data_IF_069098756782
#
_entry.id   IF_069098756782
#
_cell.length_a   1.000
_cell.length_b   1.000
_cell.length_c   1.000
_cell.angle_alpha   90.00
_cell.angle_beta   90.00
_cell.angle_gamma   90.00
#
_symmetry.space_group_name_H-M   'P 1'
#
loop_
_entity.id
_entity.type
_entity.pdbx_description
1 polymer ?
#
# COMPACT_ATOMS: atom_id res chain seq x y z
N UNK A 1 -15.60 -3.96 -50.05
CA UNK A 1 -16.71 -4.29 -49.27
C UNK A 1 -16.59 -4.97 -47.65
N UNK A 2 -15.42 -5.78 -47.53
CA UNK A 2 -15.04 -5.92 -46.50
C UNK A 2 -14.76 -4.78 -45.25
N UNK A 3 -13.92 -4.05 -45.82
CA UNK A 3 -13.75 -2.45 -44.82
C UNK A 3 -14.99 -1.83 -44.25
N UNK A 4 -16.41 -1.49 -44.89
CA UNK A 4 -17.47 -0.96 -44.97
C UNK A 4 -18.44 -1.82 -44.10
N UNK A 5 -17.63 -3.05 -43.87
CA UNK A 5 -18.68 -3.58 -42.44
C UNK A 5 -17.87 -4.35 -41.47
N UNK A 6 -16.71 -3.84 -41.59
CA UNK A 6 -15.62 -3.49 -40.14
C UNK A 6 -16.56 -1.98 -39.36
N UNK A 7 -16.68 -0.66 -40.32
CA UNK A 7 -16.97 0.28 -39.54
C UNK A 7 -18.39 -0.08 -39.34
N UNK A 8 -19.15 -0.53 -39.73
CA UNK A 8 -20.95 -0.33 -39.63
C UNK A 8 -20.63 -1.53 -38.04
N UNK A 9 -20.18 -2.38 -37.83
CA UNK A 9 -19.73 -3.55 -36.71
C UNK A 9 -19.27 -2.78 -35.53
N UNK A 10 -18.07 -1.76 -36.17
CA UNK A 10 -17.87 -0.91 -35.11
C UNK A 10 -18.71 0.26 -33.88
N UNK A 11 -19.23 1.07 -35.23
CA UNK A 11 -20.47 2.04 -34.92
C UNK A 11 -21.61 1.06 -34.00
N UNK A 12 -21.78 -0.42 -34.51
CA UNK A 12 -22.95 -0.90 -33.98
C UNK A 12 -22.33 -1.08 -32.50
N UNK A 13 -21.22 -1.73 -32.39
CA UNK A 13 -21.09 -1.67 -30.86
C UNK A 13 -21.06 -0.72 -30.09
N UNK A 14 -20.65 0.21 -30.49
CA UNK A 14 -20.49 1.78 -29.76
C UNK A 14 -21.66 2.09 -29.60
N UNK A 15 -22.79 1.77 -30.42
CA UNK A 15 -24.42 2.22 -30.19
C UNK A 15 -24.74 1.09 -29.24
N UNK A 16 -25.04 -0.25 -29.43
CA UNK A 16 -25.25 -0.65 -28.28
C UNK A 16 -24.56 -0.98 -27.21
N UNK A 17 -23.21 -0.64 -26.67
CA UNK A 17 -22.87 -0.18 -25.18
C UNK A 17 -23.28 1.08 -24.86
N UNK A 18 -23.30 2.12 -25.81
CA UNK A 18 -24.73 3.29 -25.14
C UNK A 18 -26.02 3.14 -25.30
N UNK A 19 -26.51 2.52 -25.70
CA UNK A 19 -27.84 2.08 -25.56
C UNK A 19 -27.81 1.34 -24.25
N UNK A 20 -27.30 0.36 -23.82
CA UNK A 20 -27.16 -0.37 -22.86
C UNK A 20 -26.43 0.51 -21.90
N UNK A 21 -25.82 0.86 -22.10
CA UNK A 21 -25.48 2.01 -20.60
C UNK A 21 -26.28 3.26 -20.42
N UNK A 22 -26.78 4.13 -21.27
CA UNK A 22 -27.89 4.75 -21.56
C UNK A 22 -29.10 4.15 -20.30
N UNK A 23 -29.22 2.97 -20.66
CA UNK A 23 -30.76 2.54 -19.61
C UNK A 23 -30.22 1.90 -18.41
N UNK A 24 -28.88 1.68 -18.48
CA UNK A 24 -28.84 1.36 -16.75
C UNK A 24 -28.65 2.92 -16.52
N UNK A 25 -28.21 3.60 -16.93
CA UNK A 25 -27.71 5.29 -16.63
C UNK A 25 -28.86 5.87 -16.26
N UNK A 26 -30.14 5.29 -16.66
CA UNK A 26 -31.55 5.55 -15.96
C UNK A 26 -32.32 5.25 -15.06
N UNK A 27 -31.78 3.69 -14.36
CA UNK A 27 -31.87 3.55 -13.35
C UNK A 27 -31.21 4.12 -11.59
N UNK A 28 -31.14 5.01 -11.96
CA UNK A 28 -29.74 5.90 -10.83
C UNK A 28 -30.32 5.88 -9.60
N UNK A 29 -30.79 4.63 -8.90
CA UNK A 29 -30.94 4.29 -7.37
C UNK A 29 -29.57 3.78 -6.58
N UNK A 30 -28.70 3.11 -7.31
CA UNK A 30 -27.47 2.73 -6.83
C UNK A 30 -26.29 3.28 -7.38
N UNK A 31 -25.64 3.94 -6.66
CA UNK A 31 -24.60 4.64 -6.70
C UNK A 31 -23.33 4.12 -6.26
N UNK A 32 -23.21 2.59 -6.29
CA UNK A 32 -22.31 1.59 -5.90
C UNK A 32 -21.77 0.92 -7.02
N UNK A 33 -20.79 0.72 -7.43
CA UNK A 33 -20.07 -0.28 -7.94
C UNK A 33 -19.91 -1.40 -7.77
N UNK A 34 -20.65 -2.41 -8.08
CA UNK A 34 -20.45 -3.72 -7.62
C UNK A 34 -19.73 -4.48 -8.25
N UNK A 35 -19.12 -5.97 -8.15
CA UNK A 35 -18.26 -6.72 -8.99
C UNK A 35 -19.29 -6.88 -10.28
N UNK A 36 -20.68 -7.20 -9.69
CA UNK A 36 -21.57 -7.95 -10.94
C UNK A 36 -21.64 -6.60 -12.06
N UNK A 37 -21.82 -5.62 -11.61
CA UNK A 37 -21.85 -4.95 -12.46
C UNK A 37 -20.58 -4.28 -13.33
N UNK A 38 -19.21 -4.29 -12.56
CA UNK A 38 -18.22 -4.28 -13.36
C UNK A 38 -17.92 -5.25 -14.24
N UNK A 39 -18.75 -6.68 -14.33
CA UNK A 39 -18.67 -7.45 -15.30
C UNK A 39 -19.93 -7.55 -16.53
N UNK A 40 -20.87 -6.94 -16.30
CA UNK A 40 -22.47 -6.77 -17.02
C UNK A 40 -21.47 -5.31 -17.79
N UNK A 41 -20.99 -4.52 -17.67
CA UNK A 41 -20.61 -2.99 -18.23
C UNK A 41 -19.09 -3.66 -19.19
N UNK A 42 -18.65 -4.17 -18.96
CA UNK A 42 -17.09 -5.35 -19.42
C UNK A 42 -16.18 -4.25 -18.89
N UNK A 43 -16.16 -3.77 -17.56
CA UNK A 43 -15.43 -3.15 -16.78
C UNK A 43 -14.24 -3.74 -16.99
N UNK A 44 -14.39 -5.19 -16.08
CA UNK A 44 -13.52 -6.33 -16.35
C UNK A 44 -12.55 -6.95 -17.83
N UNK A 45 -12.84 -6.47 -18.71
CA UNK A 45 -11.94 -6.72 -19.84
C UNK A 45 -11.48 -5.89 -20.69
N UNK A 46 -10.77 -3.91 -19.92
CA UNK A 46 -10.65 -3.55 -20.70
C UNK A 46 -9.26 -3.05 -19.47
N UNK A 47 -8.19 -2.40 -20.20
CA UNK A 47 -6.63 -2.21 -19.55
C UNK A 47 -7.00 -0.96 -19.27
N UNK A 48 -7.77 -0.07 -19.37
CA UNK A 48 -7.87 1.56 -18.51
C UNK A 48 -8.71 1.43 -18.61
N UNK A 49 -9.02 1.81 -17.30
CA UNK A 49 -10.07 2.39 -15.96
C UNK A 49 -10.40 3.98 -16.48
N UNK A 50 -10.90 4.84 -16.89
CA UNK A 50 -10.97 6.74 -16.80
C UNK A 50 -12.10 6.87 -16.05
N UNK A 51 -12.19 8.45 -15.78
CA UNK A 51 -13.41 8.59 -14.75
C UNK A 51 -14.72 8.85 -15.23
N UNK A 52 -14.94 8.99 -16.46
CA UNK A 52 -15.92 8.81 -17.55
C UNK A 52 -17.00 7.72 -17.30
N UNK A 53 -15.45 6.24 -17.49
CA UNK A 53 -16.62 4.59 -17.41
C UNK A 53 -16.95 4.98 -15.95
N UNK A 54 -16.69 5.55 -14.66
CA UNK A 54 -16.71 5.80 -13.47
C UNK A 54 -17.84 6.89 -13.01
N UNK A 55 -18.54 7.48 -13.95
CA UNK A 55 -19.06 8.78 -13.62
C UNK A 55 -20.52 8.47 -12.71
N UNK A 56 -20.46 9.53 -12.28
CA UNK A 56 -21.82 9.03 -11.08
C UNK A 56 -21.73 7.79 -9.85
N UNK A 57 -20.73 7.26 -10.17
CA UNK A 57 -20.27 6.08 -9.28
C UNK A 57 -20.12 6.89 -7.67
N UNK A 58 -20.69 6.59 -6.30
CA UNK A 58 -19.88 7.77 -5.06
C UNK A 58 -18.82 6.37 -4.64
N UNK A 59 -19.27 4.82 -4.71
CA UNK A 59 -18.45 3.70 -3.67
C UNK A 59 -18.16 3.03 -5.21
N UNK A 60 -17.17 2.33 -4.71
CA UNK A 60 -16.68 1.35 -4.92
C UNK A 60 -16.70 0.25 -4.26
N UNK A 61 -17.31 -0.98 -4.52
CA UNK A 61 -17.38 -2.07 -3.44
C UNK A 61 -16.07 -2.88 -3.48
N UNK A 62 -16.68 -3.98 -2.25
CA UNK A 62 -15.46 -5.08 -1.99
C UNK A 62 -15.53 -5.95 -3.35
N UNK A 63 -14.60 -6.10 -3.74
CA UNK A 63 -14.11 -6.92 -5.01
C UNK A 63 -14.56 -6.45 -5.96
N UNK A 64 -14.98 -5.66 -6.09
CA UNK A 64 -15.39 -4.95 -7.33
C UNK A 64 -14.46 -5.08 -8.64
N UNK A 65 -13.41 -5.16 -8.60
CA UNK A 65 -12.33 -5.12 -9.63
C UNK A 65 -11.58 -6.16 -9.38
N UNK A 66 -11.93 -6.95 -8.38
CA UNK A 66 -11.33 -8.55 -7.54
C UNK A 66 -10.42 -9.36 -9.03
N UNK A 67 -8.93 -9.62 -9.09
CA UNK A 67 -8.67 -10.53 -10.41
C UNK A 67 -8.86 -9.94 -11.53
N UNK A 68 -8.69 -8.71 -11.86
CA UNK A 68 -8.70 -7.94 -12.81
C UNK A 68 -7.23 -8.02 -13.66
N UNK A 69 -6.84 -8.57 -13.71
CA UNK A 69 -5.23 -8.87 -14.07
C UNK A 69 -4.83 -8.18 -15.42
N UNK A 70 -5.82 -8.11 -16.28
CA UNK A 70 -5.27 -7.24 -17.57
C UNK A 70 -5.70 -5.94 -17.56
N UNK A 71 -5.41 -4.93 -16.17
CA UNK A 71 -6.31 -3.75 -15.55
C UNK A 71 -4.72 -3.21 -15.46
N UNK A 72 -4.34 -2.51 -15.96
CA UNK A 72 -3.06 -1.58 -16.12
C UNK A 72 -3.59 -0.13 -15.39
N UNK A 73 -4.02 0.65 -15.84
CA UNK A 73 -4.69 2.14 -14.96
C UNK A 73 -5.62 2.02 -14.63
N UNK A 74 -5.95 2.93 -13.43
CA UNK A 74 -7.74 3.36 -12.92
C UNK A 74 -7.09 4.79 -12.67
N UNK A 75 -8.36 5.53 -13.26
CA UNK A 75 -8.55 7.08 -12.44
C UNK A 75 -9.62 6.74 -11.99
N UNK A 76 -9.54 7.36 -10.80
CA UNK A 76 -11.01 7.38 -10.11
C UNK A 76 -11.67 8.64 -9.84
N UNK A 77 -12.42 8.86 -10.26
CA UNK A 77 -13.33 10.24 -10.32
C UNK A 77 -13.71 10.92 -8.79
N UNK A 78 -13.56 12.12 -8.95
CA UNK A 78 -14.24 13.13 -7.60
C UNK A 78 -15.61 12.21 -6.47
N UNK A 79 -16.35 11.74 -8.08
CA UNK A 79 -17.34 11.49 -7.09
C UNK A 79 -18.03 9.98 -6.46
N UNK A 80 -16.32 9.34 -6.60
CA UNK A 80 -16.10 8.59 -5.41
C UNK A 80 -15.34 8.72 -3.85
N UNK A 81 -15.81 8.26 -2.97
CA UNK A 81 -15.69 8.49 -1.56
C UNK A 81 -15.48 7.44 -0.84
N UNK A 82 -15.43 6.54 -1.37
CA UNK A 82 -14.92 5.39 -0.90
C UNK A 82 -14.63 3.90 -1.64
N UNK A 83 -13.65 3.16 -1.10
CA UNK A 83 -13.04 2.16 -1.68
C UNK A 83 -12.83 0.69 -0.71
N UNK A 84 -13.81 -0.42 -1.24
CA UNK A 84 -14.19 -1.83 -0.01
C UNK A 84 -13.15 -2.53 -0.24
N UNK A 85 -13.19 -3.41 0.73
CA UNK A 85 -11.79 -4.57 0.28
C UNK A 85 -12.13 -5.09 -0.33
N UNK A 86 -10.66 -5.56 -0.75
CA UNK A 86 -10.15 -6.58 -1.81
C UNK A 86 -10.52 -5.66 -3.21
N UNK A 87 -11.21 -4.15 -3.29
CA UNK A 87 -11.58 -3.95 -4.23
C UNK A 87 -10.64 -4.07 -5.60
N UNK A 88 -9.41 -4.11 -5.92
CA UNK A 88 -8.56 -4.49 -6.96
C UNK A 88 -7.50 -5.38 -6.39
N UNK A 89 -7.42 -6.04 -5.59
CA UNK A 89 -6.90 -7.06 -5.43
C UNK A 89 -6.49 -7.99 -6.69
N UNK A 90 -5.61 -8.64 -6.50
CA UNK A 90 -4.50 -9.25 -8.01
C UNK A 90 -4.84 -8.76 -8.84
N UNK A 91 -5.12 -7.12 -9.41
CA UNK A 91 -5.05 -6.70 -10.33
C UNK A 91 -3.63 -6.62 -10.72
N UNK A 92 -2.75 -7.62 -11.25
CA UNK A 92 -1.62 -7.99 -11.45
C UNK A 92 -0.76 -7.04 -12.29
N UNK A 93 -1.81 -6.38 -13.47
CA UNK A 93 -1.35 -5.64 -14.02
C UNK A 93 -1.57 -4.32 -14.20
N UNK A 94 -1.85 -3.99 -13.19
CA UNK A 94 -2.18 -2.55 -12.35
C UNK A 94 -1.09 -1.94 -12.34
N UNK A 95 -0.44 -0.87 -13.25
CA UNK A 95 0.79 -0.17 -12.96
C UNK A 95 1.49 1.00 -12.13
N UNK A 96 -0.08 1.76 -12.09
CA UNK A 96 -1.17 2.94 -11.36
C UNK A 96 -2.33 3.35 -11.08
N UNK A 97 -2.38 3.77 -10.73
CA UNK A 97 -4.01 4.33 -10.06
C UNK A 97 -4.08 5.88 -9.43
N UNK A 98 -5.14 6.30 -9.90
CA UNK A 98 -5.21 7.82 -9.01
C UNK A 98 -6.31 8.11 -8.03
N UNK A 99 -5.80 8.09 -6.90
CA UNK A 99 -6.89 8.04 -5.62
C UNK A 99 -7.59 9.66 -5.69
N UNK A 100 -8.62 10.23 -5.86
CA UNK A 100 -8.77 11.31 -5.35
C UNK A 100 -8.51 11.86 -3.95
N UNK A 101 -8.44 13.15 -3.70
CA UNK A 101 -9.41 13.40 -2.59
C UNK A 101 -10.36 13.08 -1.78
N UNK A 102 -11.36 13.06 -2.41
CA UNK A 102 -12.40 12.82 -2.31
C UNK A 102 -12.76 11.47 -1.40
N UNK A 103 -11.77 10.66 -2.25
CA UNK A 103 -11.70 9.14 -1.12
C UNK A 103 -11.22 9.33 0.38
N UNK A 104 -12.09 9.12 1.27
CA UNK A 104 -11.61 8.78 2.60
C UNK A 104 -11.67 7.73 3.40
N UNK A 105 -12.27 6.40 2.84
CA UNK A 105 -11.74 5.20 3.17
C UNK A 105 -11.18 4.39 2.21
N UNK A 106 -10.21 3.97 2.41
CA UNK A 106 -9.86 2.25 2.24
C UNK A 106 -9.73 1.30 2.64
N UNK A 107 -10.67 0.21 1.93
CA UNK A 107 -10.60 -0.78 2.54
C UNK A 107 -9.82 -2.12 2.70
N UNK A 108 -10.20 -3.08 3.72
CA UNK A 108 -8.60 -3.86 4.19
C UNK A 108 -8.25 -4.78 2.25
N UNK A 109 -6.88 -5.44 2.18
CA UNK A 109 -6.65 -5.76 1.43
C UNK A 109 -6.85 -5.33 -0.57
N UNK A 110 -7.35 -3.78 -0.05
CA UNK A 110 -7.99 -3.35 -1.67
C UNK A 110 -6.44 -3.80 -2.78
N UNK A 111 -5.45 -3.57 -2.54
CA UNK A 111 -4.17 -3.67 -3.29
C UNK A 111 -3.58 -4.81 -2.76
N UNK A 112 -4.06 -5.46 -2.72
CA UNK A 112 -3.59 -6.76 -2.16
C UNK A 112 -2.97 -8.27 -3.65
N UNK A 113 -1.96 -7.89 -3.15
CA UNK A 113 -1.04 -9.33 -5.01
C UNK A 113 -0.75 -8.11 -6.26
N UNK A 114 -1.05 -6.69 -5.92
CA UNK A 114 -0.88 -5.68 -7.23
C UNK A 114 0.69 -5.68 -7.53
N UNK A 115 0.89 -6.58 -8.09
CA UNK A 115 2.72 -6.77 -8.34
C UNK A 115 3.44 -6.15 -9.19
N UNK A 116 2.07 -5.26 -10.02
CA UNK A 116 2.69 -5.06 -11.35
C UNK A 116 2.56 -3.19 -10.74
N UNK A 117 2.24 -2.91 -9.37
CA UNK A 117 1.66 -1.78 -9.04
C UNK A 117 3.07 -0.62 -8.37
N UNK A 118 3.78 0.50 -9.13
CA UNK A 118 4.78 0.66 -9.00
C UNK A 118 5.08 1.90 -8.47
N UNK A 119 3.85 2.62 -7.81
CA UNK A 119 4.31 3.51 -7.22
C UNK A 119 2.58 3.90 -6.66
N UNK A 120 2.39 4.54 -5.38
CA UNK A 120 0.72 4.90 -4.93
C UNK A 120 1.18 6.08 -4.15
N UNK A 121 0.21 6.98 -3.72
CA UNK A 121 0.04 8.06 -3.45
C UNK A 121 -1.26 8.33 -2.47
N UNK A 122 -1.02 8.27 -0.87
CA UNK A 122 -2.48 8.28 -0.33
C UNK A 122 -2.90 9.66 -0.07
N UNK A 123 -4.18 10.01 -0.45
CA UNK A 123 -4.81 11.17 -0.84
C UNK A 123 -4.76 11.82 0.93
N UNK A 124 -4.75 13.30 1.15
CA UNK A 124 -5.12 13.36 2.44
C UNK A 124 -6.16 13.45 3.21
N UNK A 125 -6.99 12.97 2.47
CA UNK A 125 -8.41 12.08 3.27
C UNK A 125 -8.42 11.34 3.95
N UNK A 126 -7.48 10.50 3.77
CA UNK A 126 -7.36 9.33 4.25
C UNK A 126 -6.96 8.79 5.45
N UNK A 127 -7.72 9.07 6.47
CA UNK A 127 -6.44 8.90 8.36
C UNK A 127 -5.80 7.35 8.66
N UNK A 128 -6.03 6.53 7.99
CA UNK A 128 -6.02 4.98 8.15
C UNK A 128 -5.75 4.13 6.87
N UNK A 129 -4.66 3.60 6.65
CA UNK A 129 -3.95 2.61 5.60
C UNK A 129 -4.86 1.13 6.47
N UNK A 130 -5.55 0.30 6.17
CA UNK A 130 -6.20 -0.77 6.85
C UNK A 130 -5.07 -2.15 6.69
N UNK A 131 -5.74 -2.87 6.99
CA UNK A 131 -4.94 -4.34 6.98
C UNK A 131 -4.31 -5.03 5.42
N UNK A 132 -3.34 -5.15 5.26
CA UNK A 132 -2.42 -6.09 4.08
C UNK A 132 -2.88 -5.21 2.85
N UNK A 133 -3.29 -3.85 2.86
CA UNK A 133 -3.76 -2.84 2.04
C UNK A 133 -2.81 -2.76 0.72
N UNK A 134 -1.39 -3.40 0.75
CA UNK A 134 -0.46 -2.83 -0.44
C UNK A 134 0.31 -4.54 0.00
N UNK A 135 -0.11 -5.47 0.44
CA UNK A 135 0.35 -6.58 0.49
C UNK A 135 0.46 -7.58 -0.89
N UNK A 136 2.00 -8.26 -0.95
CA UNK A 136 2.13 -8.40 -2.16
C UNK A 136 2.40 -7.44 -3.46
N UNK A 137 2.65 -6.37 -2.46
CA UNK A 137 2.84 -5.29 -4.11
C UNK A 137 4.29 -5.27 -4.48
N UNK A 138 4.55 -6.31 -5.30
CA UNK A 138 6.09 -6.90 -5.05
C UNK A 138 7.23 -5.70 -6.22
N UNK A 139 6.39 -5.07 -6.77
CA UNK A 139 6.57 -3.60 -7.87
C UNK A 139 6.65 -2.52 -7.38
N UNK A 140 6.00 -2.10 -6.36
CA UNK A 140 5.75 -1.18 -5.70
C UNK A 140 7.69 -0.62 -5.12
N UNK A 141 7.91 0.74 -5.65
CA UNK A 141 9.34 1.28 -5.87
C UNK A 141 9.35 2.57 -4.62
N UNK A 142 8.28 3.13 -3.98
CA UNK A 142 7.95 4.21 -3.62
C UNK A 142 6.56 4.31 -3.20
N UNK A 143 6.29 4.85 -2.21
CA UNK A 143 4.73 5.25 -1.04
C UNK A 143 5.01 6.56 -0.56
N UNK A 144 3.83 7.21 -0.79
CA UNK A 144 4.00 8.51 -0.35
C UNK A 144 2.37 8.39 0.61
N UNK A 145 2.65 8.81 2.07
CA UNK A 145 1.94 8.74 2.64
C UNK A 145 1.56 10.23 4.13
N UNK A 146 0.40 10.61 3.06
CA UNK A 146 -0.09 11.93 4.26
C UNK A 146 0.38 12.09 5.58
N UNK A 147 0.66 13.29 6.32
CA UNK A 147 0.06 13.21 7.67
C UNK A 147 -0.95 13.15 8.08
N UNK A 148 -2.31 13.39 7.17
CA UNK A 148 -3.35 12.77 7.71
C UNK A 148 -3.75 11.54 8.45
N UNK A 149 -2.40 10.39 7.88
CA UNK A 149 -2.39 8.84 8.60
C UNK A 149 -1.90 8.56 9.74
N UNK A 150 -2.87 8.61 10.87
CA UNK A 150 -2.81 8.35 11.97
C UNK A 150 -2.51 6.70 12.59
N UNK A 151 -2.80 5.06 11.49
CA UNK A 151 -2.81 4.45 11.47
C UNK A 151 -2.75 3.81 10.47
N UNK A 152 -1.76 2.88 10.69
CA UNK A 152 -1.37 1.22 9.51
C UNK A 152 -1.66 -0.23 10.26
N UNK A 153 -2.31 -0.33 9.36
CA UNK A 153 -2.94 -2.20 9.90
C UNK A 153 -2.12 -3.30 9.14
N UNK A 154 -1.83 -3.92 9.98
CA UNK A 154 -1.03 -5.10 10.27
C UNK A 154 -0.73 -5.61 8.69
N UNK A 155 0.35 -5.55 8.47
CA UNK A 155 1.14 -6.03 6.78
C UNK A 155 0.55 -5.46 5.65
N UNK A 156 0.57 -3.71 6.39
CA UNK A 156 0.03 -3.12 5.12
C UNK A 156 0.81 -2.85 3.96
N UNK A 157 1.87 -3.46 4.39
CA UNK A 157 3.22 -3.16 2.99
C UNK A 157 3.91 -4.52 3.14
N UNK A 158 3.66 -5.55 3.60
CA UNK A 158 4.40 -6.74 3.90
C UNK A 158 4.47 -7.73 2.51
N UNK A 159 6.11 -7.67 2.53
CA UNK A 159 6.26 -8.66 0.86
C UNK A 159 6.06 -7.39 -0.64
N UNK A 160 6.33 -6.00 -0.29
CA UNK A 160 6.14 -5.28 -0.94
C UNK A 160 7.72 -4.96 -1.15
N UNK A 161 8.67 -6.32 -1.63
CA UNK A 161 10.25 -6.24 -2.33
C UNK A 161 10.62 -5.49 -2.65
N UNK A 162 9.90 -4.73 -3.52
CA UNK A 162 10.60 -3.33 -4.51
C UNK A 162 10.67 -2.25 -3.86
N UNK A 163 10.29 -2.23 -2.51
CA UNK A 163 10.21 -1.01 -1.95
C UNK A 163 11.44 -0.13 -1.50
N UNK A 164 11.72 1.01 -1.83
CA UNK A 164 13.22 1.37 -1.45
C UNK A 164 12.86 2.96 -1.20
N UNK A 165 11.95 3.46 -0.76
CA UNK A 165 11.65 4.65 0.00
C UNK A 165 10.30 4.92 0.18
N UNK A 166 9.88 5.50 1.38
CA UNK A 166 9.11 5.97 2.11
C UNK A 166 8.84 7.39 2.44
N UNK A 167 7.42 7.90 1.80
CA UNK A 167 7.50 9.45 1.80
C UNK A 167 6.41 9.93 2.97
N UNK A 168 6.62 10.33 3.80
CA UNK A 168 5.82 10.25 5.03
C UNK A 168 5.78 12.03 5.65
N UNK A 169 4.32 12.66 4.90
CA UNK A 169 4.53 14.53 4.80
C UNK A 169 5.28 14.73 3.59
N UNK A 170 6.42 15.55 4.45
CA UNK A 170 7.30 15.95 3.78
C UNK A 170 9.10 15.50 3.36
N UNK A 171 9.23 14.26 4.22
CA UNK A 171 9.99 13.43 4.16
C UNK A 171 10.26 12.23 3.86
N UNK A 172 11.45 11.76 2.94
CA UNK A 172 11.32 10.72 2.25
C UNK A 172 13.07 9.90 3.26
N UNK A 173 12.42 8.82 3.30
CA UNK A 173 12.91 7.70 4.29
C UNK A 173 13.45 6.80 3.50
N UNK A 174 14.64 6.55 2.85
CA UNK A 174 15.01 5.50 2.55
C UNK A 174 15.40 4.46 2.70
N UNK A 175 15.30 3.35 1.96
CA UNK A 175 15.60 1.63 2.41
C UNK A 175 17.32 1.94 2.76
N UNK A 176 17.76 1.89 3.69
CA UNK A 176 19.35 1.53 4.61
C UNK A 176 19.77 0.35 3.69
N UNK A 177 20.79 0.44 3.82
CA UNK A 177 22.12 -0.73 3.86
C UNK A 177 23.12 -0.97 4.38
N UNK A 178 23.75 -2.08 4.89
CA UNK A 178 24.85 -2.69 6.31
C UNK A 178 26.09 -2.42 5.44
N UNK A 179 26.79 -1.51 6.02
CA UNK A 179 28.18 -1.66 5.58
C UNK A 179 29.44 -2.29 6.93
N UNK A 180 30.52 -3.22 6.54
CA UNK A 180 31.23 -3.15 7.29
C UNK A 180 30.26 -3.41 9.21
N UNK A 181 29.29 -4.14 9.03
CA UNK A 181 28.46 -4.49 10.36
C UNK A 181 27.61 -3.51 10.86
N UNK A 182 27.66 -2.56 10.44
CA UNK A 182 27.20 -1.18 10.76
C UNK A 182 26.16 -0.43 10.01
N UNK A 183 24.91 -0.08 10.51
CA UNK A 183 23.90 0.40 9.16
C UNK A 183 23.11 1.87 10.47
N UNK A 184 22.20 2.36 9.55
CA UNK A 184 20.76 2.92 10.05
C UNK A 184 20.13 2.20 9.83
N UNK A 185 19.26 2.08 10.73
CA UNK A 185 17.69 1.45 10.48
C UNK A 185 16.83 2.27 10.80
N UNK A 186 15.17 1.20 10.94
CA UNK A 186 14.34 1.82 11.64
C UNK A 186 13.32 0.49 12.84
N UNK A 187 13.29 1.20 13.88
CA UNK A 187 12.40 0.27 14.96
C UNK A 187 11.34 0.64 15.84
N UNK A 188 9.91 0.47 16.08
CA UNK A 188 9.17 0.68 16.61
C UNK A 188 9.41 0.30 17.69
N UNK A 189 8.74 1.18 18.84
CA UNK A 189 8.52 0.51 20.10
C UNK A 189 6.93 1.30 20.30
N UNK A 190 6.38 0.78 21.40
CA UNK A 190 5.32 1.02 22.27
C UNK A 190 5.46 2.46 22.27
N UNK A 191 4.33 3.22 22.46
CA UNK A 191 4.49 4.19 22.86
C UNK A 191 5.44 4.97 23.92
N UNK A 192 5.22 4.47 25.34
CA UNK A 192 6.18 4.24 26.58
C UNK A 192 7.61 3.64 26.21
N UNK A 193 8.14 3.71 24.80
CA UNK A 193 9.22 3.17 24.51
C UNK A 193 9.83 1.79 24.89
N UNK A 194 8.59 1.14 25.34
CA UNK A 194 9.20 -0.04 25.67
C UNK A 194 9.20 -1.08 24.39
N UNK A 195 9.99 -2.12 24.06
CA UNK A 195 10.00 -3.45 23.16
C UNK A 195 10.23 -4.75 23.85
N UNK A 196 9.34 -6.12 23.73
CA UNK A 196 8.76 -6.68 24.92
C UNK A 196 9.03 -6.07 26.17
N UNK A 197 10.02 -6.86 27.04
CA UNK A 197 10.25 -6.43 28.16
C UNK A 197 11.38 -5.35 28.63
N UNK A 198 11.75 -4.55 28.12
CA UNK A 198 12.79 -3.61 27.65
C UNK A 198 12.45 -2.25 27.60
N UNK A 199 12.73 -1.29 27.97
CA UNK A 199 12.62 -0.11 28.56
C UNK A 199 14.23 0.40 27.40
N UNK A 200 13.45 1.13 26.77
CA UNK A 200 14.41 2.12 25.85
C UNK A 200 14.17 3.63 26.11
N UNK A 201 15.20 4.39 25.67
CA UNK A 201 15.41 5.52 25.82
C UNK A 201 16.04 6.58 24.27
N UNK A 202 15.50 7.63 23.96
CA UNK A 202 16.17 8.26 23.03
C UNK A 202 17.95 8.71 23.31
N UNK A 203 18.70 8.76 22.50
CA UNK A 203 19.86 8.93 22.94
C UNK A 203 20.57 7.92 23.51
N UNK A 204 20.33 7.20 23.59
CA UNK A 204 21.10 5.86 24.57
C UNK A 204 21.70 4.89 24.17
N UNK A 205 22.70 4.21 24.21
CA UNK A 205 23.21 3.14 23.40
C UNK A 205 22.71 1.77 24.57
N UNK A 206 22.66 0.64 23.76
CA UNK A 206 22.62 -0.53 24.69
C UNK A 206 23.42 -1.86 23.80
N UNK A 207 24.08 -2.49 24.12
CA UNK A 207 25.12 -3.24 24.09
C UNK A 207 24.70 -4.72 24.56
N UNK A 208 24.46 -5.64 23.99
CA UNK A 208 24.81 -7.08 24.33
C UNK A 208 25.85 -7.83 24.06
N UNK A 209 26.45 -8.59 25.23
CA UNK A 209 27.57 -9.83 24.59
C UNK A 209 26.74 -10.76 23.85
N UNK A 210 27.79 -11.35 22.90
CA UNK A 210 27.89 -12.05 21.94
C UNK A 210 27.03 -11.86 20.61
N UNK A 211 26.78 -13.22 20.01
CA UNK A 211 26.54 -12.94 18.50
C UNK A 211 25.50 -12.84 18.26
N UNK A 212 24.71 -11.86 17.61
CA UNK A 212 23.10 -11.63 17.33
C UNK A 212 22.34 -12.24 16.35
N UNK A 213 21.41 -12.94 16.81
CA UNK A 213 20.76 -14.21 16.34
C UNK A 213 19.37 -13.61 15.89
N UNK A 214 19.22 -13.59 14.39
CA UNK A 214 17.44 -13.28 14.07
C UNK A 214 16.45 -14.05 14.56
N UNK A 215 15.47 -13.38 15.42
CA UNK A 215 14.16 -13.49 15.92
C UNK A 215 13.90 -14.05 17.42
N UNK A 216 15.87 -14.40 17.53
CA UNK A 216 16.05 -14.89 18.98
C UNK A 216 16.77 -14.07 20.21
N UNK A 217 17.92 -13.38 19.48
CA UNK A 217 18.72 -12.95 20.68
C UNK A 217 19.52 -11.63 19.69
N UNK A 218 19.40 -10.41 20.72
CA UNK A 218 20.11 -9.12 19.82
C UNK A 218 18.63 -8.08 19.07
N UNK A 219 19.39 -6.92 19.01
CA UNK A 219 18.26 -5.41 18.67
C UNK A 219 18.01 -6.32 17.35
N UNK A 220 16.84 -5.88 16.90
CA UNK A 220 15.93 -5.82 15.75
C UNK A 220 15.47 -4.82 15.51
N UNK A 221 16.02 -4.17 14.11
CA UNK A 221 14.97 -3.11 13.27
C UNK A 221 15.14 -3.29 12.05
N UNK A 222 14.40 -2.71 11.19
CA UNK A 222 14.33 -2.93 9.66
C UNK A 222 15.16 -1.78 9.12
N UNK A 223 15.85 -2.11 7.82
CA UNK A 223 16.46 -1.56 6.70
C UNK A 223 15.32 -0.26 6.11
N UNK A 224 14.04 -0.54 5.60
CA UNK A 224 13.07 -0.42 5.42
C UNK A 224 11.88 -0.13 6.20
N UNK A 225 11.92 1.39 6.32
CA UNK A 225 10.69 1.89 7.13
C UNK A 225 9.05 1.24 7.10
N UNK A 226 8.89 0.90 5.59
CA UNK A 226 7.45 0.35 5.75
C UNK A 226 7.22 -1.14 6.31
N UNK A 227 8.97 -1.78 6.51
CA UNK A 227 8.90 -3.11 7.21
C UNK A 227 9.17 -3.15 8.40
N UNK A 228 9.05 -2.03 8.92
CA UNK A 228 8.53 -1.80 10.59
C UNK A 228 7.08 -2.30 10.38
N UNK A 229 5.99 -1.78 9.90
CA UNK A 229 4.69 -1.95 10.02
C UNK A 229 4.28 -3.26 9.91
N UNK A 230 5.31 -3.98 9.39
CA UNK A 230 4.91 -5.98 9.08
C UNK A 230 4.93 -6.37 10.81
N UNK A 231 5.41 -5.60 11.44
CA UNK A 231 5.77 -6.34 12.80
C UNK A 231 5.40 -5.44 14.04
N UNK A 232 4.96 -4.34 13.93
CA UNK A 232 4.48 -3.67 14.66
C UNK A 232 3.22 -2.48 14.09
N UNK A 233 2.08 -3.38 14.43
CA UNK A 233 0.66 -2.50 14.22
C UNK A 233 0.35 -0.98 14.97
N UNK A 234 -0.62 -0.18 14.40
CA UNK A 234 -1.87 0.21 15.78
C UNK A 234 -1.54 1.63 15.40
N UNK A 235 -2.50 2.62 15.93
CA UNK A 235 -2.17 3.93 15.84
C UNK A 235 -0.51 4.64 16.08
N UNK A 236 -0.24 5.17 15.14
CA UNK A 236 1.30 6.20 15.12
C UNK A 236 1.16 7.08 16.17
N UNK A 237 2.14 7.05 17.45
CA UNK A 237 2.01 8.13 17.95
C UNK A 237 1.04 7.92 19.24
N UNK A 238 0.37 6.86 19.33
CA UNK A 238 -0.69 6.47 20.63
C UNK A 238 -0.34 5.18 21.02
N UNK A 239 -0.07 4.14 19.95
CA UNK A 239 0.29 2.42 20.12
C UNK A 239 1.77 2.67 20.48
N UNK A 240 1.97 3.05 19.17
CA UNK A 240 3.55 2.73 18.58
C UNK A 240 4.30 4.07 18.12
N UNK A 241 5.72 4.16 18.62
CA UNK A 241 6.41 5.22 17.79
C UNK A 241 7.25 4.75 17.37
N UNK A 242 8.33 5.56 16.25
CA UNK A 242 8.96 4.53 15.32
C UNK A 242 10.38 5.59 15.64
N UNK A 243 11.38 5.16 15.38
CA UNK A 243 12.81 6.00 15.56
C UNK A 243 13.47 5.55 14.55
N UNK A 244 14.59 6.54 14.05
CA UNK A 244 16.02 5.88 13.52
C UNK A 244 16.50 5.22 14.58
N UNK A 245 17.25 4.18 14.26
CA UNK A 245 18.16 3.93 15.12
C UNK A 245 19.66 3.75 14.33
N UNK A 246 20.68 3.59 14.81
CA UNK A 246 21.82 2.95 14.23
C UNK A 246 22.42 1.94 14.82
N UNK A 247 23.02 0.69 14.53
CA UNK A 247 23.05 -0.35 14.53
C UNK A 247 24.63 -0.76 14.12
N UNK A 248 25.35 -1.50 14.97
CA UNK A 248 26.32 -1.73 15.12
C UNK A 248 26.91 -3.56 15.57
N UNK A 249 27.32 -4.23 14.78
CA UNK A 249 27.67 -5.87 15.04
C UNK A 249 26.18 -6.76 14.48
N UNK A 250 26.08 -6.19 13.26
CA UNK A 250 24.82 -6.26 12.21
C UNK A 250 25.15 -7.89 12.07
N UNK A 251 24.27 -9.07 12.47
CA UNK A 251 24.79 -10.11 11.70
C UNK A 251 24.56 -10.16 10.06
N UNK A 252 26.12 -11.10 9.20
CA UNK A 252 25.27 -11.70 8.13
C UNK A 252 23.94 -12.03 7.66
N UNK A 253 23.33 -12.40 8.77
CA UNK A 253 21.98 -13.62 8.49
C UNK A 253 20.75 -12.82 8.25
N UNK A 254 20.59 -12.12 7.25
CA UNK A 254 19.38 -11.17 6.90
C UNK A 254 17.93 -12.43 6.45
N UNK A 255 16.39 -11.91 6.98
CA UNK A 255 15.75 -12.38 6.01
C UNK A 255 15.33 -12.23 4.80
N UNK A 256 15.52 -13.05 4.09
CA UNK A 256 15.19 -12.86 2.33
C UNK A 256 14.17 -12.33 1.79
N UNK A 257 12.85 -12.06 2.60
CA UNK A 257 11.61 -11.25 2.34
C UNK A 257 11.75 -10.11 3.25
N UNK A 258 12.03 -9.63 3.99
CA UNK A 258 11.89 -8.39 4.74
C UNK A 258 13.41 -7.50 4.66
N UNK A 259 13.38 -6.33 5.15
CA UNK A 259 14.70 -6.09 5.54
C UNK A 259 15.15 -6.00 7.24
N UNK A 260 14.58 -6.71 7.73
CA UNK A 260 14.70 -7.01 9.26
C UNK A 260 16.50 -7.56 9.43
N UNK A 261 17.13 -6.59 10.30
CA UNK A 261 18.52 -7.16 10.54
C UNK A 261 18.46 -6.90 12.01
N UNK A 262 19.83 -7.67 12.61
CA UNK A 262 19.82 -7.80 14.26
C UNK A 262 20.88 -7.80 14.44
N UNK A 263 20.98 -6.91 15.29
CA UNK A 263 22.61 -6.13 15.80
C UNK A 263 23.00 -6.76 17.54
N UNK A 264 24.02 -6.41 17.87
CA UNK A 264 24.30 -6.41 18.85
C UNK A 264 24.71 -5.65 20.31
N UNK A 265 24.59 -4.25 19.29
CA UNK A 265 24.65 -2.77 19.40
C UNK A 265 23.69 -1.84 19.13
N UNK A 266 23.04 -1.01 19.88
CA UNK A 266 22.12 -0.15 19.06
C UNK A 266 22.27 0.78 19.66
N UNK A 267 21.67 2.51 19.02
CA UNK A 267 22.02 3.34 19.82
C UNK A 267 20.54 3.81 18.87
N UNK A 268 19.69 4.58 19.99
CA UNK A 268 18.09 4.89 19.83
C UNK A 268 18.28 6.46 19.31
N UNK A 269 18.01 6.91 18.09
CA UNK A 269 18.11 7.63 17.10
C UNK A 269 16.82 8.96 17.41
N UNK A 270 16.71 9.33 16.69
CA UNK A 270 14.95 10.62 16.76
C UNK A 270 14.04 10.08 16.81
N UNK A 271 12.82 10.19 17.10
CA UNK A 271 11.67 9.99 16.98
C UNK A 271 10.93 10.57 15.50
N UNK A 272 10.76 9.84 14.63
CA UNK A 272 10.57 10.08 12.99
C UNK A 272 8.75 9.87 12.98
N UNK A 273 8.00 8.96 13.87
CA UNK A 273 6.45 8.67 14.27
C UNK A 273 6.14 8.73 15.12
#
# INVERSE_FOLDING_TARGET
MLSLQRETNSKNNKLMANSKNNKLMANKKEKILTKNLVYELGLNKVSVITTDMLDGYTSIRNSAFYDCSGLTSVTIPNSVTSIGDWAFAYCTGLTSIEIPNSVTSIGDRTFFGCSGLTSVTIPNSVASIGYGVFYGCSGLTSVTIPNSVTSIGDWAFSGCSGLTSVTIGDKTYKKQTVTNGKCKAYKAFKADMTCRDFQYEEGKTYELDGEPMLCHYGFHACLNLADVFTYYCGKIGQDIVVHEVELEGVSDKHHVDDSKVVANKITIGKRIL
#
